data_IF_495937170294
#
_entry.id   IF_495937170294
#
_cell.length_a   1.000
_cell.length_b   1.000
_cell.length_c   1.000
_cell.angle_alpha   90.00
_cell.angle_beta   90.00
_cell.angle_gamma   90.00
#
_symmetry.space_group_name_H-M   'P 1'
#
loop_
_entity.id
_entity.type
_entity.pdbx_description
1 polymer ?
#
# COMPACT_ATOMS: atom_id res chain seq x y z
N UNK A 1 -5.93 15.38 44.96
CA UNK A 1 -5.73 13.89 43.37
C UNK A 1 -6.38 14.94 42.54
N UNK A 2 -5.48 15.04 41.31
CA UNK A 2 -5.78 15.67 40.68
C UNK A 2 -5.68 15.05 39.43
N UNK A 3 -6.71 14.40 38.72
CA UNK A 3 -6.47 13.84 37.87
C UNK A 3 -5.71 14.66 36.91
N UNK A 4 -4.11 13.84 35.82
CA UNK A 4 -3.42 14.57 34.41
C UNK A 4 -4.50 13.96 33.72
N UNK A 5 -5.45 14.10 32.94
CA UNK A 5 -6.21 14.37 31.46
C UNK A 5 -4.75 14.36 30.72
N UNK A 6 -4.38 13.65 30.27
CA UNK A 6 -3.59 14.06 28.53
C UNK A 6 -4.86 14.34 27.94
N UNK A 7 -4.77 15.55 27.39
CA UNK A 7 -5.88 16.38 26.36
C UNK A 7 -6.37 15.11 25.11
N UNK A 8 -7.49 14.66 25.84
CA UNK A 8 -8.25 13.76 25.21
C UNK A 8 -8.85 13.85 23.50
N UNK A 9 -8.13 15.23 23.43
CA UNK A 9 -8.89 15.68 21.92
C UNK A 9 -8.09 15.20 20.66
N UNK A 10 -6.74 15.18 21.06
CA UNK A 10 -5.53 14.70 19.73
C UNK A 10 -5.48 13.48 19.86
N UNK A 11 -5.47 12.42 20.75
CA UNK A 11 -5.22 10.96 20.95
C UNK A 11 -6.16 10.46 20.05
N UNK A 12 -7.33 10.35 19.27
CA UNK A 12 -8.33 9.90 18.57
C UNK A 12 -8.24 10.54 17.16
N UNK A 13 -7.54 11.53 16.60
CA UNK A 13 -7.78 12.32 15.05
C UNK A 13 -6.88 11.05 14.23
N UNK A 14 -7.84 10.46 13.45
CA UNK A 14 -7.68 9.52 12.48
C UNK A 14 -7.11 10.55 11.54
N UNK A 15 -5.86 9.94 11.18
CA UNK A 15 -4.97 11.00 9.89
C UNK A 15 -4.78 9.83 8.87
N UNK A 16 -5.93 10.30 7.60
CA UNK A 16 -5.18 9.64 6.16
C UNK A 16 -4.41 10.49 5.77
N UNK A 17 -3.48 9.51 4.73
CA UNK A 17 -2.52 10.47 3.84
C UNK A 17 -3.01 9.75 2.16
N UNK A 18 -3.16 10.65 1.58
CA UNK A 18 -2.95 9.74 -0.10
C UNK A 18 -1.92 9.67 -0.81
N UNK A 19 -1.13 8.79 -1.57
CA UNK A 19 0.08 8.60 -2.25
C UNK A 19 -0.76 8.23 -3.57
N UNK A 20 0.06 9.47 -4.83
CA UNK A 20 -0.31 8.70 -6.20
C UNK A 20 0.94 8.23 -6.77
N UNK A 21 0.94 7.54 -7.60
CA UNK A 21 2.35 7.28 -8.50
C UNK A 21 1.78 7.28 -9.69
N UNK A 22 2.44 7.83 -10.99
CA UNK A 22 2.00 7.04 -12.04
C UNK A 22 3.21 6.53 -12.77
N UNK A 23 3.12 5.42 -13.43
CA UNK A 23 4.13 4.64 -13.83
C UNK A 23 3.91 4.53 -15.75
N UNK A 24 4.77 4.52 -16.68
CA UNK A 24 4.85 4.47 -17.96
C UNK A 24 5.14 2.50 -18.39
N UNK A 25 4.30 1.60 -18.96
CA UNK A 25 5.02 0.79 -19.27
C UNK A 25 4.83 0.55 -21.02
N UNK A 26 6.01 -0.06 -21.17
CA UNK A 26 6.00 0.16 -23.22
C UNK A 26 5.88 -0.99 -23.43
N UNK A 27 5.50 -1.91 -22.46
CA UNK A 27 5.48 -3.52 -23.44
C UNK A 27 4.42 -4.33 -22.92
N UNK A 28 4.17 -5.88 -23.32
CA UNK A 28 3.48 -6.53 -22.66
C UNK A 28 3.98 -7.53 -21.41
N UNK A 29 2.95 -7.31 -20.59
CA UNK A 29 3.46 -7.58 -19.19
C UNK A 29 3.94 -9.06 -18.69
N UNK A 30 4.48 -9.90 -18.37
CA UNK A 30 4.73 -11.05 -18.04
C UNK A 30 3.91 -11.07 -16.60
N UNK A 31 4.82 -10.20 -15.90
CA UNK A 31 4.25 -10.32 -14.47
C UNK A 31 4.43 -9.47 -13.57
N UNK A 32 3.66 -9.17 -12.78
CA UNK A 32 3.59 -7.29 -11.56
C UNK A 32 3.01 -7.73 -10.23
N UNK A 33 4.10 -7.16 -9.74
CA UNK A 33 3.77 -7.13 -7.91
C UNK A 33 3.77 -5.95 -7.16
N UNK A 34 2.95 -5.93 -6.47
CA UNK A 34 3.13 -4.41 -5.38
C UNK A 34 3.33 -5.03 -3.90
N UNK A 35 4.60 -4.89 -3.19
CA UNK A 35 4.74 -4.66 -2.04
C UNK A 35 4.18 -3.90 -0.94
N UNK A 36 3.16 -3.76 -0.22
CA UNK A 36 2.81 -2.70 0.55
C UNK A 36 2.98 -3.23 2.12
N UNK A 37 3.61 -2.55 2.91
CA UNK A 37 3.79 -2.21 4.62
C UNK A 37 3.29 -1.00 4.78
N UNK A 38 2.00 -0.95 5.31
CA UNK A 38 1.48 0.35 6.46
C UNK A 38 2.14 0.52 7.84
N UNK A 39 1.56 1.77 8.17
CA UNK A 39 2.13 1.64 10.05
C UNK A 39 0.79 1.05 10.28
N UNK A 40 -0.29 1.43 9.72
CA UNK A 40 -1.62 0.93 10.52
C UNK A 40 -2.30 0.09 9.51
N UNK A 41 -2.74 0.87 8.48
CA UNK A 41 -3.75 0.42 7.52
C UNK A 41 -3.81 1.18 6.44
N UNK A 42 -3.64 0.52 4.94
CA UNK A 42 -3.79 0.87 3.87
C UNK A 42 -4.64 -0.07 2.56
N UNK A 43 -5.45 1.34 1.92
CA UNK A 43 -6.06 0.78 0.94
C UNK A 43 -5.52 0.93 -0.37
N UNK A 44 -4.87 -0.12 -1.36
CA UNK A 44 -4.48 -0.42 -2.90
C UNK A 44 -5.13 -0.08 -3.89
N UNK A 45 -5.23 0.65 -4.69
CA UNK A 45 -6.02 1.08 -5.97
C UNK A 45 -4.89 0.91 -6.85
N UNK A 46 -5.14 0.33 -8.20
CA UNK A 46 -4.14 0.44 -9.66
C UNK A 46 -5.52 0.94 -10.62
N UNK A 47 -5.11 1.64 -11.39
CA UNK A 47 -6.26 2.70 -12.18
C UNK A 47 -7.77 2.47 -11.86
N UNK A 48 -7.58 3.10 -10.69
CA UNK A 48 -9.26 2.97 -10.32
C UNK A 48 -9.67 1.54 -9.67
N UNK A 49 -9.36 0.67 -10.01
CA UNK A 49 -9.72 -0.60 -8.97
C UNK A 49 -9.07 -0.91 -7.77
N UNK A 50 -10.17 -1.63 -6.96
CA UNK A 50 -9.35 -1.64 -5.55
C UNK A 50 -8.91 -2.94 -5.75
N UNK A 51 -7.47 -3.24 -5.51
CA UNK A 51 -6.75 -4.58 -5.13
C UNK A 51 -6.77 -4.95 -3.74
N UNK A 52 -7.19 -4.77 -2.50
CA UNK A 52 -6.97 -5.00 -1.56
C UNK A 52 -6.31 -3.98 -0.21
N UNK A 53 -6.21 -4.25 0.25
CA UNK A 53 -5.58 -3.48 1.74
C UNK A 53 -4.19 -4.14 2.94
N UNK A 54 -3.70 -3.85 3.44
CA UNK A 54 -2.55 -3.89 4.64
C UNK A 54 -3.34 -4.10 5.99
N UNK A 55 -2.92 -4.50 7.02
CA UNK A 55 -3.58 -3.93 8.60
C UNK A 55 -2.06 -4.57 9.06
N UNK A 56 -1.21 -3.66 9.82
CA UNK A 56 -0.26 -3.60 10.43
C UNK A 56 -0.21 -3.87 11.80
N UNK A 57 -1.58 -3.85 12.10
CA UNK A 57 -2.10 -3.29 13.89
C UNK A 57 -1.43 -3.83 14.65
N UNK A 58 -0.37 -3.31 15.71
CA UNK A 58 0.76 -4.37 16.87
C UNK A 58 -0.24 -4.87 17.44
N UNK A 59 -1.21 -5.66 17.13
CA UNK A 59 -1.99 -6.13 18.68
C UNK A 59 -0.59 -6.95 19.19
N UNK A 60 -0.56 -7.27 20.56
CA UNK A 60 0.56 -7.78 21.32
C UNK A 60 0.82 -9.09 21.01
N UNK A 61 -0.01 -10.07 19.70
CA UNK A 61 0.09 -11.61 19.62
C UNK A 61 1.10 -11.07 18.53
N UNK A 62 2.25 -12.21 18.37
CA UNK A 62 3.07 -12.01 17.27
C UNK A 62 2.59 -12.74 15.95
N UNK A 63 1.02 -13.04 15.92
CA UNK A 63 0.59 -13.64 15.15
C UNK A 63 0.42 -12.26 13.85
N UNK A 64 0.12 -11.02 14.10
CA UNK A 64 0.11 -10.18 13.66
C UNK A 64 1.28 -9.50 12.86
N UNK A 65 2.57 -10.41 12.70
CA UNK A 65 3.54 -10.30 11.77
C UNK A 65 3.35 -10.46 10.64
N UNK A 66 2.57 -11.54 9.86
CA UNK A 66 2.58 -12.17 8.64
C UNK A 66 1.34 -11.37 8.05
N UNK A 67 0.40 -10.65 8.77
CA UNK A 67 0.16 -9.39 7.73
C UNK A 67 0.58 -8.16 7.62
N UNK A 68 1.84 -7.66 7.93
CA UNK A 68 2.37 -6.15 8.10
C UNK A 68 2.50 -6.13 6.93
N UNK A 69 3.36 -7.08 6.21
CA UNK A 69 3.76 -7.29 4.53
C UNK A 69 2.83 -7.92 3.80
N UNK A 70 2.17 -7.75 2.96
CA UNK A 70 1.61 -7.59 1.92
C UNK A 70 1.96 -7.83 0.21
N UNK A 71 1.68 -8.81 -0.46
CA UNK A 71 2.10 -8.73 -1.74
C UNK A 71 1.17 -9.08 -2.50
N UNK A 72 0.91 -8.11 -3.53
CA UNK A 72 -0.30 -8.48 -4.51
C UNK A 72 -0.13 -8.59 -6.20
N UNK A 73 -0.35 -9.71 -6.22
CA UNK A 73 -0.43 -10.21 -8.10
C UNK A 73 -1.39 -8.83 -8.43
N UNK A 74 -0.68 -8.35 -9.31
CA UNK A 74 -1.36 -6.50 -10.25
C UNK A 74 -1.50 -6.79 -11.52
N UNK A 75 -0.87 -8.09 -12.06
CA UNK A 75 -0.86 -8.19 -13.76
C UNK A 75 -1.46 -7.69 -14.65
N UNK A 76 -3.07 -7.99 -13.46
CA UNK A 76 -4.56 -8.08 -14.32
C UNK A 76 -4.82 -6.67 -14.46
N UNK A 77 -4.37 -5.49 -13.48
CA UNK A 77 -4.91 -4.19 -13.52
C UNK A 77 -3.87 -3.22 -14.07
N UNK A 78 -2.83 -3.42 -14.47
CA UNK A 78 -1.69 -2.95 -15.31
C UNK A 78 -1.86 -3.31 -16.19
N UNK A 79 -1.89 -2.11 -17.60
CA UNK A 79 -2.11 -1.99 -19.07
C UNK A 79 -0.58 -1.36 -19.36
N UNK A 80 -0.91 -1.74 -20.74
CA UNK A 80 0.46 -0.72 -21.56
C UNK A 80 0.03 0.67 -21.82
N UNK A 81 1.34 1.30 -21.35
CA UNK A 81 0.76 3.08 -21.35
C UNK A 81 1.27 3.96 -20.02
N UNK A 82 -0.02 4.44 -19.83
CA UNK A 82 0.09 4.98 -18.56
C UNK A 82 -0.92 4.38 -17.10
N UNK A 83 -0.57 4.23 -16.01
CA UNK A 83 -1.07 3.40 -15.40
C UNK A 83 -0.66 4.61 -14.04
N UNK A 84 -1.90 4.15 -13.13
CA UNK A 84 -1.96 4.96 -11.72
C UNK A 84 -2.24 3.86 -10.22
N UNK A 85 -1.36 3.95 -9.43
CA UNK A 85 -1.26 3.47 -8.21
C UNK A 85 -1.63 4.75 -7.61
N UNK A 86 -2.51 4.61 -6.31
CA UNK A 86 -3.30 4.99 -5.02
C UNK A 86 -2.83 4.35 -4.09
N UNK A 87 -2.80 4.91 -3.40
CA UNK A 87 -2.98 4.37 -1.85
C UNK A 87 -3.50 5.10 -0.66
N UNK A 88 -4.78 4.75 -0.03
CA UNK A 88 -5.13 5.28 1.15
C UNK A 88 -4.60 4.93 2.66
N UNK A 89 -3.56 5.90 2.97
CA UNK A 89 -2.91 4.96 4.23
C UNK A 89 -3.42 6.32 5.37
N UNK A 90 -3.72 4.99 6.25
CA UNK A 90 -4.80 5.34 7.59
C UNK A 90 -4.30 5.08 8.93
N UNK A 91 -3.80 6.13 9.99
CA UNK A 91 -3.00 6.23 11.24
C UNK A 91 -4.23 6.44 11.90
N UNK A 92 -4.59 5.48 12.97
CA UNK A 92 -5.46 5.71 13.98
C UNK A 92 -4.98 5.44 15.28
N UNK A 93 -3.88 5.70 15.57
CA UNK A 93 -2.91 5.74 16.54
C UNK A 93 -2.40 7.25 17.06
N UNK A 94 -2.75 8.30 15.73
CA UNK A 94 -2.67 9.48 15.61
C UNK A 94 -0.48 9.53 15.00
N UNK A 95 -1.02 10.75 14.12
CA UNK A 95 0.41 11.11 13.33
C UNK A 95 0.17 10.84 12.18
N UNK A 96 1.12 11.05 11.03
CA UNK A 96 1.39 10.46 9.91
C UNK A 96 2.27 9.42 9.90
N UNK A 97 0.97 8.19 9.68
CA UNK A 97 1.97 6.90 9.42
C UNK A 97 2.90 6.28 8.70
N UNK A 98 4.10 5.72 9.06
CA UNK A 98 5.11 5.63 7.47
C UNK A 98 4.32 4.45 6.55
N UNK A 99 4.70 4.12 5.31
CA UNK A 99 4.58 3.89 4.33
C UNK A 99 5.50 3.08 3.53
N UNK A 100 5.78 1.69 3.25
CA UNK A 100 6.87 1.30 2.25
C UNK A 100 6.03 0.68 1.31
N UNK A 101 6.34 1.13 0.11
CA UNK A 101 6.43 0.56 -1.41
C UNK A 101 7.20 0.16 -2.11
N UNK A 102 6.70 -1.32 -2.49
CA UNK A 102 8.03 -1.36 -3.91
C UNK A 102 6.96 -2.36 -4.65
N UNK A 103 7.22 -2.17 -6.40
CA UNK A 103 7.09 -3.14 -7.25
C UNK A 103 7.79 -3.65 -7.94
N UNK A 104 7.65 -4.57 -8.76
CA UNK A 104 8.47 -4.75 -10.02
C UNK A 104 6.83 -5.15 -10.88
N UNK A 105 7.56 -4.62 -12.49
CA UNK A 105 6.73 -5.00 -13.84
C UNK A 105 7.98 -5.50 -14.39
N UNK A 106 7.97 -7.18 -14.83
CA UNK A 106 8.21 -7.78 -15.32
C UNK A 106 7.90 -7.85 -16.89
N UNK A 107 8.31 -6.84 -17.93
CA UNK A 107 7.87 -7.33 -19.06
C UNK A 107 8.14 -8.80 -20.19
N UNK A 108 7.24 -9.04 -21.36
CA UNK A 108 8.06 -9.96 -21.69
C UNK A 108 8.71 -9.14 -22.79
N UNK A 109 10.27 -10.27 -22.53
CA UNK A 109 11.67 -10.23 -23.54
C UNK A 109 10.86 -10.59 -24.92
N UNK A 110 11.40 -9.78 -25.80
CA UNK A 110 11.32 -9.84 -27.08
C UNK A 110 12.50 -11.29 -27.63
N UNK A 111 11.57 -12.28 -27.94
CA UNK A 111 12.55 -13.12 -28.03
C UNK A 111 12.91 -12.76 -29.56
N UNK A 112 14.33 -12.90 -29.86
CA UNK A 112 15.17 -13.02 -31.15
C UNK A 112 14.37 -13.87 -31.68
N UNK A 113 13.52 -13.94 -32.56
CA UNK A 113 13.38 -15.03 -33.91
C UNK A 113 14.48 -14.61 -34.71
N UNK A 114 15.11 -15.84 -34.43
CA UNK A 114 16.09 -15.60 -35.51
C UNK A 114 16.02 -16.80 -36.25
#
# INVERSE_FOLDING_TARGET
SELIYLDSKRIHSIYSTYYKKTIHVDDYINQAYIQVIAGVFAKIYINDEYIGHVITRRTINYVGVNSNIQIFNIKDYIHKGENVIKIENVDYIGGIGPINVYGIIQLKSRENSG
#
